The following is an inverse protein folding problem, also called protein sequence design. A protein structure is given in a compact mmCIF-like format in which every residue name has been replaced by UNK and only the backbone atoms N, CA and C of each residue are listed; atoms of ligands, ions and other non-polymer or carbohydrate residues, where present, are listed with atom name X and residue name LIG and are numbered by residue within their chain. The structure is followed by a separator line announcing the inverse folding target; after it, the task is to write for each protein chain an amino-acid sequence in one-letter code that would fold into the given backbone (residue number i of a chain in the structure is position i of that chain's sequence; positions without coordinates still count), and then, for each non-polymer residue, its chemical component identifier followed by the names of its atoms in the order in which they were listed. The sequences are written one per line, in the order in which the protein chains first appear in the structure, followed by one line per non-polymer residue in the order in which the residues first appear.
data_IF_891594004189
#
_entry.id   IF_891594004189
#
_cell.length_a   1.000
_cell.length_b   1.000
_cell.length_c   1.000
_cell.angle_alpha   90.00
_cell.angle_beta   90.00
_cell.angle_gamma   90.00
#
_symmetry.space_group_name_H-M   'P 1'
#
loop_
_entity.id
_entity.type
_entity.pdbx_description
1 polymer ?
#
# COMPACT_ATOMS: atom_id res chain seq x y z
N UNK A 1 -8.39 -6.76 -6.03
CA UNK A 1 -6.97 -7.72 -5.53
C UNK A 1 -7.67 -8.48 -4.12
N UNK A 2 -7.24 -9.42 -3.32
CA UNK A 2 -7.44 -10.51 -2.54
C UNK A 2 -8.09 -9.69 -0.90
N UNK A 3 -7.19 -8.62 -0.97
CA UNK A 3 -7.35 -7.70 0.14
C UNK A 3 -8.10 -6.77 -0.10
N UNK A 4 -8.51 -6.32 -1.14
CA UNK A 4 -10.08 -5.51 -1.50
C UNK A 4 -11.45 -6.38 -0.74
N UNK A 5 -11.53 -7.86 -1.24
CA UNK A 5 -12.40 -8.92 -0.75
C UNK A 5 -12.50 -8.95 0.72
N UNK A 6 -11.27 -9.07 1.02
CA UNK A 6 -11.33 -9.28 2.46
C UNK A 6 -11.47 -8.39 3.10
N UNK A 7 -11.27 -7.14 3.04
CA UNK A 7 -12.00 -6.14 3.71
C UNK A 7 -13.22 -5.30 3.27
N UNK A 8 -14.05 -5.84 2.41
CA UNK A 8 -15.59 -5.93 1.96
C UNK A 8 -16.22 -6.84 2.82
N UNK A 9 -15.86 -8.07 2.56
CA UNK A 9 -16.33 -9.42 3.79
C UNK A 9 -16.42 -9.32 5.07
N UNK A 10 -14.62 -8.85 5.44
CA UNK A 10 -14.73 -8.22 7.25
C UNK A 10 -15.72 -6.99 7.33
N UNK A 11 -15.86 -5.92 6.47
CA UNK A 11 -16.61 -4.93 6.66
C UNK A 11 -17.83 -5.41 6.82
N UNK A 12 -18.53 -6.84 6.77
CA UNK A 12 -20.13 -7.64 6.78
C UNK A 12 -21.02 -7.57 5.25
N UNK A 13 -19.99 -7.66 4.33
CA UNK A 13 -20.40 -7.90 2.72
C UNK A 13 -20.43 -9.17 2.58
N UNK A 14 -21.85 -9.72 1.91
CA UNK A 14 -22.27 -10.86 1.68
C UNK A 14 -22.31 -11.34 0.58
N UNK A 15 -22.26 -10.59 -0.44
CA UNK A 15 -21.78 -10.97 -2.16
C UNK A 15 -21.16 -9.50 -2.23
N UNK A 16 -20.08 -9.52 -3.33
CA UNK A 16 -19.00 -8.66 -4.25
C UNK A 16 -19.40 -9.53 -6.06
N UNK A 17 -19.55 -8.47 -6.42
CA UNK A 17 -19.43 -8.28 -8.43
C UNK A 17 -18.49 -7.78 -8.01
N UNK A 18 -17.32 -8.44 -8.57
CA UNK A 18 -16.30 -7.47 -9.53
C UNK A 18 -16.27 -7.18 -10.97
N UNK A 19 -17.35 -6.55 -11.40
CA UNK A 19 -17.41 -6.38 -12.57
C UNK A 19 -16.32 -6.29 -13.10
N UNK A 20 -15.66 -4.97 -13.15
CA UNK A 20 -14.61 -3.99 -13.46
C UNK A 20 -13.48 -5.37 -13.59
N UNK A 21 -13.31 -6.50 -13.02
CA UNK A 21 -11.89 -7.26 -12.75
C UNK A 21 -12.64 -8.05 -14.16
N UNK A 22 -13.81 -8.77 -14.13
CA UNK A 22 -14.16 -9.28 -15.24
C UNK A 22 -13.93 -8.84 -16.42
N UNK A 23 -14.62 -7.20 -16.43
CA UNK A 23 -14.37 -6.23 -17.69
C UNK A 23 -12.54 -6.61 -18.49
N UNK A 24 -11.81 -6.05 -17.54
CA UNK A 24 -10.21 -6.28 -17.57
C UNK A 24 -9.78 -7.65 -17.93
N UNK A 25 -10.50 -8.49 -17.33
CA UNK A 25 -9.76 -10.03 -18.01
C UNK A 25 -10.58 -10.53 -19.33
N UNK A 26 -11.50 -9.69 -19.66
CA UNK A 26 -12.08 -10.01 -20.98
C UNK A 26 -11.31 -9.16 -22.20
N UNK A 27 -10.91 -8.31 -21.90
CA UNK A 27 -10.46 -6.94 -22.53
C UNK A 27 -8.80 -7.92 -22.90
N UNK A 28 -7.93 -8.76 -21.58
CA UNK A 28 -6.97 -8.94 -21.87
C UNK A 28 -7.42 -10.31 -22.66
N UNK A 29 -8.48 -11.34 -22.72
CA UNK A 29 -8.51 -12.37 -23.26
C UNK A 29 -9.26 -11.86 -24.67
N UNK A 30 -9.55 -10.86 -25.34
CA UNK A 30 -9.84 -10.46 -26.81
C UNK A 30 -8.32 -10.22 -27.51
N UNK A 31 -7.50 -9.63 -26.58
CA UNK A 31 -5.94 -9.29 -27.02
C UNK A 31 -4.95 -10.73 -27.23
N UNK A 32 -5.65 -12.29 -26.85
CA UNK A 32 -4.50 -12.94 -26.79
C UNK A 32 -3.80 -12.77 -25.45
N UNK A 33 -3.67 -12.33 -24.46
CA UNK A 33 -2.98 -12.24 -23.45
C UNK A 33 -2.71 -13.60 -22.52
N UNK A 34 -3.73 -14.35 -22.50
CA UNK A 34 -3.73 -15.70 -21.56
C UNK A 34 -3.60 -16.91 -22.60
N UNK A 35 -2.67 -16.69 -23.87
CA UNK A 35 -2.17 -18.02 -24.50
C UNK A 35 -3.93 -18.89 -25.00
N UNK A 36 -3.72 -19.79 -24.59
CA UNK A 36 -4.53 -21.18 -25.07
C UNK A 36 -6.08 -21.03 -24.19
N UNK A 37 -5.91 -20.12 -22.86
CA UNK A 37 -7.22 -20.49 -21.76
C UNK A 37 -8.25 -19.43 -22.80
N UNK A 38 -9.30 -20.25 -22.37
CA UNK A 38 -10.43 -19.76 -22.80
C UNK A 38 -11.20 -18.85 -21.42
N UNK A 39 -12.38 -18.21 -22.08
CA UNK A 39 -12.67 -17.25 -21.04
C UNK A 39 -13.09 -17.41 -20.15
N UNK A 40 -14.11 -18.86 -19.86
CA UNK A 40 -14.34 -19.04 -18.31
C UNK A 40 -13.20 -19.49 -17.42
N UNK A 41 -12.57 -20.30 -18.45
CA UNK A 41 -10.62 -20.93 -17.76
C UNK A 41 -10.46 -19.65 -16.87
N UNK A 42 -9.89 -18.24 -17.78
CA UNK A 42 -9.86 -16.97 -17.24
C UNK A 42 -10.21 -16.66 -15.87
N UNK A 43 -12.08 -16.66 -15.93
CA UNK A 43 -13.15 -16.47 -15.03
C UNK A 43 -12.28 -17.29 -13.44
N UNK A 44 -12.63 -18.30 -13.66
CA UNK A 44 -12.54 -19.20 -12.81
C UNK A 44 -11.07 -19.37 -12.06
N UNK A 45 -9.91 -18.94 -13.17
CA UNK A 45 -8.69 -18.66 -12.64
C UNK A 45 -8.54 -17.92 -11.38
N UNK A 46 -9.29 -16.76 -11.89
CA UNK A 46 -9.68 -15.15 -11.15
C UNK A 46 -10.24 -15.66 -9.77
N UNK A 47 -11.21 -16.34 -10.06
CA UNK A 47 -11.94 -16.55 -8.56
C UNK A 47 -11.33 -17.40 -8.06
N UNK A 48 -10.46 -18.57 -8.28
CA UNK A 48 -9.51 -19.68 -7.21
C UNK A 48 -9.05 -18.82 -6.57
N UNK A 49 -7.92 -17.73 -7.43
CA UNK A 49 -7.33 -17.11 -6.86
C UNK A 49 -7.11 -16.07 -5.60
N UNK A 50 -8.81 -15.58 -5.85
CA UNK A 50 -9.17 -14.64 -4.88
C UNK A 50 -9.27 -15.59 -3.61
N UNK A 51 -10.47 -17.34 -3.92
CA UNK A 51 -10.44 -17.44 -2.56
C UNK A 51 -9.57 -18.45 -2.00
N UNK A 52 -8.62 -18.76 -2.57
CA UNK A 52 -7.50 -19.02 -2.10
C UNK A 52 -6.60 -17.99 -1.15
N UNK A 53 -6.52 -16.89 -1.77
CA UNK A 53 -5.79 -15.74 -1.10
C UNK A 53 -6.65 -15.67 0.42
N UNK A 54 -7.78 -15.66 0.17
CA UNK A 54 -9.06 -15.03 1.91
C UNK A 54 -8.80 -16.54 2.19
N UNK A 55 -8.93 -17.98 1.87
CA UNK A 55 -8.29 -18.73 3.22
C UNK A 55 -6.69 -18.62 3.81
N UNK A 56 -6.07 -18.26 2.94
CA UNK A 56 -4.81 -18.19 3.60
C UNK A 56 -4.93 -16.86 4.49
N UNK A 57 -6.00 -15.95 4.27
CA UNK A 57 -6.05 -14.79 5.58
C UNK A 57 -6.61 -15.36 6.15
N UNK A 58 -7.35 -16.03 6.40
CA UNK A 58 -8.10 -16.22 7.27
C UNK A 58 -7.54 -17.65 8.17
N UNK A 59 -7.12 -18.33 7.39
CA UNK A 59 -5.79 -19.10 8.54
C UNK A 59 -4.66 -18.71 9.30
N UNK A 60 -4.48 -17.37 8.61
CA UNK A 60 -3.14 -16.65 9.46
C UNK A 60 -4.29 -15.92 10.72
N UNK A 61 -5.35 -15.40 10.30
CA UNK A 61 -6.02 -15.07 11.97
C UNK A 61 -6.45 -15.98 12.78
N UNK A 62 -6.35 -17.51 12.51
CA UNK A 62 -7.26 -18.43 13.10
C UNK A 62 -8.22 -18.83 13.04
N UNK A 63 -9.34 -18.47 11.67
CA UNK A 63 -10.48 -18.10 11.76
C UNK A 63 -10.71 -19.68 10.70
N UNK A 64 -11.59 -20.47 11.13
CA UNK A 64 -11.66 -21.54 9.52
C UNK A 64 -12.83 -21.15 8.84
N UNK A 65 -14.30 -20.64 9.64
CA UNK A 65 -15.18 -20.60 8.52
C UNK A 65 -15.57 -18.83 8.92
N UNK A 66 -16.12 -18.97 6.96
CA UNK A 66 -16.42 -17.49 6.96
C UNK A 66 -17.26 -16.53 7.67
N UNK A 67 -18.56 -17.15 8.14
CA UNK A 67 -19.51 -16.48 8.71
C UNK A 67 -18.88 -15.66 9.86
N UNK A 68 -17.59 -16.60 10.50
CA UNK A 68 -16.79 -15.99 12.06
C UNK A 68 -16.24 -14.15 11.82
N UNK A 69 -15.63 -14.53 10.08
CA UNK A 69 -14.90 -13.39 9.44
C UNK A 69 -15.81 -12.29 9.12
N UNK A 70 -16.82 -12.60 8.30
CA UNK A 70 -17.54 -11.35 7.75
C UNK A 70 -17.87 -10.56 9.21
N UNK A 71 -17.88 -9.66 9.11
CA UNK A 71 -18.53 -8.29 9.83
C UNK A 71 -17.84 -8.70 11.53
N UNK A 72 -16.67 -9.40 11.60
CA UNK A 72 -15.90 -9.75 12.87
C UNK A 72 -14.87 -8.11 13.16
N UNK A 73 -15.18 -7.47 13.24
CA UNK A 73 -14.66 -6.36 13.74
C UNK A 73 -12.94 -6.13 13.59
N UNK A 74 -12.49 -6.93 12.29
CA UNK A 74 -11.23 -7.32 12.16
C UNK A 74 -10.41 -6.21 11.74
N UNK A 75 -10.83 -4.60 11.33
CA UNK A 75 -10.61 -3.80 10.68
C UNK A 75 -10.38 -2.42 11.76
N UNK A 76 -9.41 -2.01 11.34
CA UNK A 76 -9.15 0.01 12.23
C UNK A 76 -9.50 0.61 10.41
N UNK A 77 -10.30 1.74 10.69
CA UNK A 77 -10.45 2.61 10.08
C UNK A 77 -9.49 3.86 10.25
N UNK A 78 -8.37 3.87 9.06
CA UNK A 78 -7.91 5.21 9.14
C UNK A 78 -8.20 5.96 8.18
N UNK A 79 -8.16 7.57 8.21
CA UNK A 79 -8.39 8.64 7.60
C UNK A 79 -9.46 9.10 6.91
N UNK A 80 -10.91 8.13 7.69
CA UNK A 80 -12.12 8.94 7.28
C UNK A 80 -12.24 9.36 8.26
N UNK A 81 -13.41 10.64 8.25
CA UNK A 81 -14.05 11.32 9.51
C UNK A 81 -14.53 10.22 10.59
N UNK A 82 -14.64 10.79 11.25
CA UNK A 82 -15.56 10.11 12.69
C UNK A 82 -16.63 9.99 12.24
N UNK A 83 -17.15 11.39 12.02
CA UNK A 83 -18.82 11.21 11.41
C UNK A 83 -19.10 10.09 10.21
N UNK A 84 -18.26 10.08 9.11
CA UNK A 84 -18.61 8.76 8.21
C UNK A 84 -18.42 7.46 8.86
N UNK A 85 -17.58 7.37 9.65
CA UNK A 85 -17.29 5.87 10.50
C UNK A 85 -18.70 5.56 11.49
N UNK A 86 -18.81 6.65 12.26
CA UNK A 86 -20.09 6.38 13.18
C UNK A 86 -21.70 6.21 12.29
N UNK A 87 -21.69 6.66 11.02
CA UNK A 87 -22.88 6.27 10.41
C UNK A 87 -22.78 4.97 9.42
N UNK A 88 -21.64 4.90 8.74
CA UNK A 88 -21.97 3.55 8.10
C UNK A 88 -20.99 2.61 8.11
N UNK A 89 -20.24 2.85 9.38
CA UNK A 89 -19.37 1.77 9.70
C UNK A 89 -19.58 1.56 11.52
N UNK A 90 -20.82 1.70 12.39
CA UNK A 90 -20.76 1.45 13.51
C UNK A 90 -20.10 0.26 14.26
N UNK A 91 -19.72 0.94 14.84
CA UNK A 91 -18.90 -0.26 15.88
C UNK A 91 -17.11 -0.19 15.08
N UNK A 92 -17.17 0.02 14.36
CA UNK A 92 -15.51 0.31 14.03
C UNK A 92 -14.54 0.96 14.19
N UNK A 93 -13.55 0.73 15.17
CA UNK A 93 -12.54 1.53 15.29
C UNK A 93 -12.01 2.68 14.66
N UNK A 94 -12.01 3.96 14.95
CA UNK A 94 -11.28 4.90 14.39
C UNK A 94 -10.39 5.61 14.97
N UNK A 95 -9.01 5.60 15.20
CA UNK A 95 -8.19 6.34 15.97
C UNK A 95 -7.72 7.35 15.51
N UNK A 96 -7.71 7.80 14.20
CA UNK A 96 -7.21 8.31 13.27
C UNK A 96 -8.40 9.18 12.55
N UNK A 97 -8.54 10.06 12.34
CA UNK A 97 -9.51 10.83 11.72
C UNK A 97 -9.16 11.40 10.08
N UNK A 98 -9.82 12.03 9.44
CA UNK A 98 -9.70 11.89 8.26
C UNK A 98 -10.57 12.64 7.03
N UNK A 99 -10.43 12.28 5.98
CA UNK A 99 -11.30 12.75 4.86
C UNK A 99 -12.95 12.80 5.25
N UNK A 100 -13.79 13.45 5.13
CA UNK A 100 -15.30 13.36 5.03
C UNK A 100 -15.24 13.14 3.40
N UNK A 101 -17.10 13.45 3.44
CA UNK A 101 -17.90 12.96 2.58
C UNK A 101 -17.42 14.07 1.23
N UNK A 102 -17.26 15.06 1.51
CA UNK A 102 -16.82 16.43 0.40
C UNK A 102 -15.39 15.72 -0.23
N UNK A 103 -14.48 15.00 0.64
CA UNK A 103 -13.03 15.00 0.19
C UNK A 103 -12.82 13.25 -0.47
N UNK A 104 -13.99 12.76 -0.38
CA UNK A 104 -13.94 11.49 -0.47
C UNK A 104 -14.81 12.04 -2.32
N UNK A 105 -15.83 12.74 -2.65
CA UNK A 105 -15.97 13.15 -3.59
C UNK A 105 -15.39 13.87 -4.00
N UNK A 106 -14.57 14.57 -3.64
CA UNK A 106 -13.13 15.40 -4.68
C UNK A 106 -12.68 14.08 -5.17
N UNK A 107 -11.93 13.17 -4.16
CA UNK A 107 -11.43 12.02 -4.89
C UNK A 107 -12.07 11.07 -6.25
N UNK A 108 -13.14 10.99 -6.15
CA UNK A 108 -13.70 10.07 -6.98
C UNK A 108 -13.91 10.80 -8.21
N UNK A 109 -14.35 12.28 -7.91
CA UNK A 109 -14.27 13.45 -9.10
C UNK A 109 -12.41 13.20 -9.97
N UNK A 110 -11.55 13.32 -9.06
CA UNK A 110 -10.20 13.37 -9.65
C UNK A 110 -10.30 12.09 -10.36
N UNK A 111 -10.22 10.68 -10.11
CA UNK A 111 -9.76 9.52 -10.30
C UNK A 111 -10.92 9.15 -11.97
N UNK A 112 -12.22 10.02 -12.09
CA UNK A 112 -13.32 9.80 -13.18
C UNK A 112 -12.72 10.62 -13.95
N UNK A 113 -11.89 11.89 -13.93
CA UNK A 113 -11.68 13.03 -14.90
C UNK A 113 -10.41 12.69 -15.49
N UNK A 114 -9.28 11.95 -14.78
CA UNK A 114 -8.48 10.81 -15.35
C UNK A 114 -8.60 9.72 -15.79
N UNK A 115 -9.46 9.13 -15.87
CA UNK A 115 -9.49 8.21 -16.68
C UNK A 115 -10.70 8.38 -18.07
N UNK A 116 -11.38 9.44 -18.04
CA UNK A 116 -11.75 9.85 -19.39
C UNK A 116 -10.74 10.91 -19.93
N UNK A 117 -9.99 11.86 -19.62
CA UNK A 117 -9.04 12.82 -20.09
C UNK A 117 -7.64 11.73 -20.42
N UNK A 118 -7.83 10.78 -20.31
CA UNK A 118 -7.00 9.87 -20.97
C UNK A 118 -6.76 9.79 -22.49
N UNK A 119 -5.14 10.79 -22.96
CA UNK A 119 -4.82 10.73 -24.29
C UNK A 119 -3.66 9.99 -24.17
N UNK A 120 -3.34 9.14 -23.25
CA UNK A 120 -2.16 7.96 -23.44
C UNK A 120 -2.71 6.63 -22.65
N UNK A 121 -2.45 5.98 -23.85
CA UNK A 121 -2.78 4.01 -23.81
C UNK A 121 -1.67 3.71 -22.42
N UNK A 122 -0.66 4.53 -22.23
CA UNK A 122 0.51 4.18 -21.25
C UNK A 122 0.26 4.03 -19.44
N UNK A 123 -0.12 2.94 -18.79
CA UNK A 123 -0.38 3.50 -17.52
C UNK A 123 1.11 3.91 -17.00
N UNK A 124 0.35 4.85 -15.51
CA UNK A 124 1.45 5.40 -14.54
C UNK A 124 2.23 3.80 -14.23
N UNK A 125 3.72 4.76 -14.09
CA UNK A 125 4.07 3.80 -13.76
C UNK A 125 4.21 2.70 -12.16
N UNK A 126 3.81 3.52 -11.42
CA UNK A 126 3.08 2.93 -10.06
C UNK A 126 4.56 3.09 -9.40
N UNK A 127 4.44 1.88 -8.50
CA UNK A 127 5.83 1.77 -7.38
C UNK A 127 5.68 1.84 -6.16
N UNK A 128 4.09 1.68 -5.92
CA UNK A 128 3.95 1.63 -4.07
C UNK A 128 4.51 0.42 -3.24
N UNK A 129 4.07 -0.72 -3.94
CA UNK A 129 4.27 -1.71 -3.08
C UNK A 129 5.71 -2.41 -3.42
N UNK A 130 6.35 -2.11 -4.74
CA UNK A 130 7.38 -2.79 -4.67
C UNK A 130 8.30 -1.30 -5.77
N UNK A 131 9.55 -1.03 -5.06
CA UNK A 131 10.18 -0.04 -6.19
C UNK A 131 10.59 -0.12 -7.89
N UNK A 132 9.97 0.90 -7.98
CA UNK A 132 10.45 0.63 -9.92
C UNK A 132 10.73 1.85 -9.83
N UNK A 133 11.74 2.54 -10.85
CA UNK A 133 12.55 3.42 -11.83
C UNK A 133 11.46 3.60 -12.19
N UNK A 134 11.79 5.60 -11.59
CA UNK A 134 11.05 6.57 -11.76
C UNK A 134 9.30 6.22 -11.70
N UNK A 135 9.38 5.85 -10.62
CA UNK A 135 7.88 5.57 -10.05
C UNK A 135 8.22 5.99 -8.58
N UNK A 136 7.25 5.64 -7.53
CA UNK A 136 7.22 6.20 -6.08
C UNK A 136 8.35 5.95 -5.61
N UNK A 137 9.29 7.08 -4.56
CA UNK A 137 10.14 6.82 -3.40
C UNK A 137 9.77 6.14 -2.59
N UNK A 138 10.99 5.38 -2.19
CA UNK A 138 11.18 4.27 -1.19
C UNK A 138 12.08 4.95 -0.60
N UNK A 139 11.99 4.70 0.88
CA UNK A 139 13.31 4.82 1.52
C UNK A 139 14.43 3.93 1.33
N UNK A 140 13.74 2.67 1.15
CA UNK A 140 15.00 1.50 0.70
C UNK A 140 15.02 1.70 -1.10
N UNK A 141 16.10 2.24 -1.66
CA UNK A 141 15.77 1.89 -2.94
C UNK A 141 17.24 0.95 -2.86
N UNK A 142 17.23 0.48 -4.12
CA UNK A 142 18.18 -0.79 -4.84
C UNK A 142 19.28 0.05 -4.30
N UNK A 143 19.74 1.45 -4.93
CA UNK A 143 20.51 1.82 -5.25
C UNK A 143 21.55 2.13 -4.18
N UNK A 144 20.54 2.61 -2.67
CA UNK A 144 21.15 3.16 -1.64
C UNK A 144 21.62 1.96 -0.40
N UNK A 145 20.92 0.68 -1.07
CA UNK A 145 21.07 -0.78 -0.43
C UNK A 145 22.50 -1.15 -1.19
N UNK A 146 22.46 -1.08 -2.42
CA UNK A 146 23.98 -1.28 -2.99
C UNK A 146 25.00 -0.69 -2.07
N UNK A 147 24.72 0.53 -2.30
CA UNK A 147 25.89 1.39 -1.72
C UNK A 147 26.57 1.29 -0.30
N UNK A 148 25.13 0.89 0.97
CA UNK A 148 25.47 0.05 1.90
C UNK A 148 26.13 -1.44 1.85
N UNK A 149 25.71 -2.01 0.92
CA UNK A 149 26.61 -3.49 0.95
C UNK A 149 28.26 -3.48 0.64
N UNK A 150 28.31 -2.29 -0.67
CA UNK A 150 29.70 -2.21 -0.60
C UNK A 150 30.84 -1.44 0.21
N UNK A 151 30.33 -0.84 1.28
CA UNK A 151 30.45 0.28 2.40
C UNK A 151 31.17 -0.78 2.81
N UNK A 152 30.23 -1.83 3.31
CA UNK A 152 30.70 -2.78 4.32
C UNK A 152 31.55 -3.83 4.13
N UNK A 153 31.19 -4.62 2.58
CA UNK A 153 32.26 -5.18 2.10
C UNK A 153 33.75 -5.02 1.89
N UNK A 154 33.46 -3.71 1.74
CA UNK A 154 34.77 -2.78 1.06
C UNK A 154 35.78 -2.12 2.26
N UNK A 155 34.75 -2.30 3.63
CA UNK A 155 35.16 -1.56 4.66
C UNK A 155 35.70 -0.15 4.54
N UNK A 156 34.43 0.35 3.70
CA UNK A 156 34.61 1.79 2.94
C UNK A 156 34.33 2.81 3.68
N UNK A 157 34.76 3.86 4.33
CA UNK A 157 34.48 4.91 4.95
C UNK A 157 33.47 6.23 4.12
N UNK A 158 34.31 6.16 3.00
CA UNK A 158 33.90 7.18 1.97
C UNK A 158 32.90 6.68 0.65
N UNK A 159 32.59 5.41 0.78
CA UNK A 159 31.25 4.86 0.40
C UNK A 159 30.06 4.90 1.13
N UNK A 160 30.53 4.49 2.25
CA UNK A 160 29.14 4.59 3.27
C UNK A 160 28.62 6.53 3.61
N UNK A 161 29.55 7.42 3.75
CA UNK A 161 29.41 9.11 3.28
C UNK A 161 27.95 9.03 1.93
N UNK A 162 28.28 8.69 1.20
CA UNK A 162 28.11 8.70 -0.04
C UNK A 162 26.33 7.93 0.17
N UNK A 163 26.31 6.92 0.91
CA UNK A 163 24.99 6.37 1.35
C UNK A 163 24.79 7.23 2.11
N UNK A 164 24.87 7.87 2.90
CA UNK A 164 24.28 8.76 4.36
C UNK A 164 23.82 9.70 3.54
N UNK A 165 24.86 10.38 2.83
CA UNK A 165 24.28 11.37 1.72
C UNK A 165 23.05 11.29 1.12
N UNK A 166 23.02 10.20 0.13
CA UNK A 166 22.14 9.58 -0.15
C UNK A 166 20.85 9.70 0.35
N UNK A 167 20.92 9.12 1.41
CA UNK A 167 19.54 9.06 2.70
C UNK A 167 18.86 10.29 3.08
N UNK A 168 19.89 11.44 3.26
CA UNK A 168 19.27 12.62 3.22
C UNK A 168 18.79 13.76 1.98
N UNK A 169 19.43 13.44 1.26
CA UNK A 169 18.89 13.83 0.02
C UNK A 169 17.27 13.45 -0.18
N UNK A 170 16.60 12.72 0.20
CA UNK A 170 15.01 11.43 -0.27
C UNK A 170 14.29 12.80 -0.05
N UNK A 171 13.19 12.77 -0.60
CA UNK A 171 12.30 13.72 -0.37
C UNK A 171 11.47 13.09 1.07
N UNK A 172 10.89 13.76 2.25
CA UNK A 172 10.20 13.50 2.94
C UNK A 172 9.18 12.08 2.88
N UNK A 173 9.52 11.13 3.74
CA UNK A 173 9.07 9.76 3.04
C UNK A 173 7.90 9.44 4.60
N UNK A 174 8.63 9.30 5.94
CA UNK A 174 8.07 9.25 7.19
C UNK A 174 7.98 11.02 8.08
N UNK A 175 7.16 10.44 8.75
CA UNK A 175 6.69 12.09 9.71
C UNK A 175 8.25 12.39 10.77
N UNK A 176 9.00 11.39 10.37
CA UNK A 176 10.42 11.67 11.44
C UNK A 176 11.14 12.56 10.53
N UNK A 177 10.65 12.65 8.87
CA UNK A 177 11.59 13.58 8.31
C UNK A 177 11.57 14.82 7.90
N UNK A 178 10.20 14.75 8.51
CA UNK A 178 9.70 15.93 8.75
C UNK A 178 9.97 17.27 10.30
N UNK A 179 10.57 16.58 10.96
CA UNK A 179 11.56 16.90 12.23
C UNK A 179 12.25 16.78 12.33
N UNK A 180 13.42 18.34 12.69
CA UNK A 180 14.50 18.59 12.94
C UNK A 180 14.82 18.84 14.77
N UNK A 181 15.95 18.47 14.74
CA UNK A 181 16.57 18.47 15.99
C UNK A 181 16.68 20.34 16.23
N UNK A 182 16.25 20.89 17.20
CA UNK A 182 16.33 21.81 17.80
C UNK A 182 17.87 22.39 17.85
N UNK A 183 18.16 23.60 17.14
CA UNK A 183 19.86 23.47 17.35
C UNK A 183 19.70 24.39 18.67
N UNK A 184 20.47 24.08 19.18
CA UNK A 184 21.54 24.32 20.67
C UNK A 184 22.98 23.96 20.70
N UNK A 185 23.80 24.62 21.34
CA UNK A 185 25.35 24.88 21.83
C UNK A 185 25.49 23.31 22.02
N UNK A 186 26.24 22.29 21.25
CA UNK A 186 26.88 21.36 21.17
C UNK A 186 28.03 21.23 22.80
N UNK A 187 27.58 20.44 23.38
CA UNK A 187 27.91 19.78 24.81
C UNK A 187 29.46 19.32 24.46
N UNK A 188 30.39 19.28 24.98
CA UNK A 188 32.01 18.49 25.15
C UNK A 188 31.83 17.09 25.47
N UNK A 189 32.21 15.97 24.00
CA UNK A 189 31.53 14.61 24.34
C UNK A 189 32.46 14.01 25.61
N UNK A 190 33.38 14.76 26.35
CA UNK A 190 33.90 14.51 27.76
C UNK A 190 32.81 14.81 28.60
N UNK A 191 31.49 15.42 28.53
CA UNK A 191 30.43 16.23 29.39
C UNK A 191 29.24 14.93 29.00
N UNK A 192 29.47 13.96 28.22
CA UNK A 192 28.51 12.69 27.74
C UNK A 192 28.44 11.68 28.91
N UNK A 193 27.93 10.98 30.01
CA UNK A 193 28.18 9.98 30.62
C UNK A 193 27.87 8.70 29.73
N UNK A 194 29.13 7.99 30.02
CA UNK A 194 29.15 6.64 29.63
C UNK A 194 28.04 6.17 29.86
N UNK A 195 27.43 4.98 28.47
CA UNK A 195 26.78 4.01 28.69
C UNK A 195 27.33 2.77 29.74
N UNK A 196 27.58 2.97 31.19
CA UNK A 196 27.12 1.54 31.54
C UNK A 196 26.65 0.22 31.19
#
# INVERSE_FOLDING_TARGET
DTHSFATMIGMGATTINPYLAFDSIYERYKKKLFGNLNFDECIFKYIKSINLGLLKIMSKMGISVISSYRGGSNFETVGLSRTIVNEFFPGVLSKISGIGLTGIEKKIKKIHKEAFMSYSNVLPIGGIYRYRKNGETHQYQGRLIHLLQSAVARKSYTTYKKYSEGIHDLPPINLRDLIDFKKRTSIDIDEVEPIE
#
